data_IF_763616903678
#
_entry.id   IF_763616903678
#
_cell.length_a   1.000
_cell.length_b   1.000
_cell.length_c   1.000
_cell.angle_alpha   90.00
_cell.angle_beta   90.00
_cell.angle_gamma   90.00
#
_symmetry.space_group_name_H-M   'P 1'
#
loop_
_entity.id
_entity.type
_entity.pdbx_description
1 polymer ?
#
# COMPACT_ATOMS: atom_id res chain seq x y z
N UNK A 1 -7.32 8.20 9.96
CA UNK A 1 -6.38 7.48 9.75
C UNK A 1 -6.64 6.31 8.40
N UNK A 2 -7.35 4.88 8.73
CA UNK A 2 -6.89 3.64 7.85
C UNK A 2 -8.27 4.40 6.85
N UNK A 3 -9.25 5.76 6.99
CA UNK A 3 -10.34 5.65 6.08
C UNK A 3 -9.83 6.52 4.88
N UNK A 4 -9.26 7.80 5.02
CA UNK A 4 -8.74 8.31 3.98
C UNK A 4 -7.21 7.38 3.36
N UNK A 5 -6.63 6.77 4.22
CA UNK A 5 -5.10 5.53 3.62
C UNK A 5 -5.90 4.95 2.77
N UNK A 6 -7.20 4.30 3.12
CA UNK A 6 -7.45 3.07 2.18
C UNK A 6 -8.53 3.54 1.11
N UNK A 7 -9.22 4.93 0.81
CA UNK A 7 -10.75 5.43 0.63
C UNK A 7 -9.80 6.04 -0.63
N UNK A 8 -9.15 7.32 0.05
CA UNK A 8 -8.13 8.18 -0.61
C UNK A 8 -7.26 7.44 -1.87
N UNK A 9 -6.61 6.49 -1.46
CA UNK A 9 -5.79 5.64 -2.21
C UNK A 9 -6.83 5.10 -3.53
N UNK A 10 -7.78 4.28 -3.49
CA UNK A 10 -8.80 3.93 -4.16
C UNK A 10 -9.19 4.51 -4.77
N UNK A 11 -9.31 5.69 -4.86
CA UNK A 11 -10.34 6.85 -5.69
C UNK A 11 -9.48 7.06 -6.84
N UNK A 12 -8.39 6.37 -7.14
CA UNK A 12 -7.19 6.53 -8.38
C UNK A 12 -7.33 5.10 -8.91
N UNK A 13 -8.30 4.18 -8.49
CA UNK A 13 -7.38 2.82 -9.40
C UNK A 13 -9.29 2.22 -10.01
N UNK A 14 -9.17 1.56 -11.03
CA UNK A 14 -10.32 1.33 -11.59
C UNK A 14 -10.86 0.22 -11.32
N UNK A 15 -10.22 -0.64 -10.88
CA UNK A 15 -10.82 -1.70 -9.70
C UNK A 15 -9.86 -2.31 -8.44
N UNK A 16 -10.53 -2.81 -7.64
CA UNK A 16 -9.94 -3.43 -6.22
C UNK A 16 -9.95 -4.81 -6.15
N UNK A 17 -8.86 -5.25 -6.74
CA UNK A 17 -9.37 -7.27 -6.26
C UNK A 17 -8.15 -7.67 -5.79
N UNK A 18 -6.59 -7.23 -5.47
CA UNK A 18 -5.84 -7.82 -5.15
C UNK A 18 -4.48 -7.00 -4.14
N UNK A 19 -5.10 -6.97 -2.92
CA UNK A 19 -4.34 -6.23 -1.98
C UNK A 19 -3.18 -6.67 -1.23
N UNK A 20 -2.26 -6.14 -1.08
CA UNK A 20 -1.26 -6.33 0.24
C UNK A 20 -0.65 -5.55 1.14
N UNK A 21 -0.57 -5.65 2.28
CA UNK A 21 -0.32 -4.66 3.52
C UNK A 21 0.53 -5.32 4.01
N UNK A 22 1.35 -4.31 4.67
CA UNK A 22 2.65 -4.68 5.81
C UNK A 22 2.28 -4.08 6.74
N UNK A 23 2.30 -4.77 7.87
CA UNK A 23 1.77 -3.86 9.45
C UNK A 23 0.43 -4.12 9.26
N UNK A 24 -0.65 -3.28 9.87
CA UNK A 24 -2.16 -3.15 10.57
C UNK A 24 -2.25 -4.22 11.39
N UNK A 25 -1.41 -4.60 12.13
CA UNK A 25 -2.47 -5.44 13.08
C UNK A 25 -3.13 -5.20 14.04
N UNK A 26 -3.48 -4.03 14.21
CA UNK A 26 -4.62 -3.63 14.54
C UNK A 26 -6.44 -4.05 13.68
N UNK A 27 -5.77 -4.34 12.60
CA UNK A 27 -7.34 -4.76 11.70
C UNK A 27 -8.06 -4.36 10.99
N UNK A 28 -7.46 -2.72 11.18
CA UNK A 28 -8.31 -1.19 10.03
C UNK A 28 -8.36 -1.54 8.97
N UNK A 29 -6.95 -1.34 8.69
CA UNK A 29 -6.49 -1.55 6.86
C UNK A 29 -7.36 -2.75 6.37
N UNK A 30 -7.56 -3.72 7.19
CA UNK A 30 -7.89 -4.82 7.02
C UNK A 30 -9.72 -4.80 6.65
N UNK A 31 -10.58 -3.89 7.52
CA UNK A 31 -11.61 -3.39 7.84
C UNK A 31 -11.98 -2.86 6.47
N UNK A 32 -11.27 -1.61 6.49
CA UNK A 32 -11.89 -0.70 5.69
C UNK A 32 -11.71 -1.62 3.81
N UNK A 33 -10.56 -1.97 3.81
CA UNK A 33 -10.60 -2.98 2.28
C UNK A 33 -11.46 -3.51 2.17
N UNK A 34 -11.77 -4.44 3.16
CA UNK A 34 -13.34 -5.72 2.87
C UNK A 34 -14.70 -4.53 2.60
N UNK A 35 -14.55 -3.33 2.54
CA UNK A 35 -15.65 -2.83 1.98
C UNK A 35 -16.08 -2.96 0.70
N UNK A 36 -14.84 -3.13 -0.46
CA UNK A 36 -15.16 -3.28 -1.62
C UNK A 36 -15.60 -4.64 -2.24
N UNK A 37 -16.03 -4.87 -2.45
CA UNK A 37 -16.65 -6.66 -2.41
C UNK A 37 -16.06 -7.20 -3.81
N UNK A 38 -15.81 -6.08 -4.75
CA UNK A 38 -14.35 -6.56 -5.62
C UNK A 38 -13.11 -7.32 -5.47
N UNK A 39 -12.82 -7.09 -4.14
CA UNK A 39 -11.58 -7.80 -3.51
C UNK A 39 -11.83 -9.13 -3.35
N UNK A 40 -10.92 -9.82 -4.11
CA UNK A 40 -10.70 -11.17 -4.47
C UNK A 40 -9.31 -11.61 -3.69
N UNK A 41 -8.66 -11.24 -3.06
CA UNK A 41 -7.45 -11.40 -2.42
C UNK A 41 -6.79 -10.58 -1.83
N UNK A 42 -6.45 -10.47 -0.25
CA UNK A 42 -5.93 -9.90 0.41
C UNK A 42 -4.68 -10.54 0.98
N UNK A 43 -3.65 -10.17 1.15
CA UNK A 43 -2.14 -10.67 2.47
C UNK A 43 -2.04 -9.54 3.26
N UNK A 44 -2.19 -9.68 4.50
CA UNK A 44 -1.59 -9.35 5.83
C UNK A 44 0.06 -9.47 5.62
N UNK A 45 0.91 -8.90 5.73
CA UNK A 45 1.95 -9.40 6.41
C UNK A 45 2.30 -8.03 7.56
N UNK A 46 2.06 -9.35 8.83
CA UNK A 46 2.30 -8.73 10.63
C UNK A 46 3.35 -9.24 10.94
N UNK A 47 4.07 -8.57 11.96
CA UNK A 47 5.31 -9.37 12.74
C UNK A 47 4.91 -9.95 13.35
N UNK A 48 4.02 -9.90 14.10
CA UNK A 48 3.08 -10.64 15.73
C UNK A 48 2.03 -11.11 15.66
N UNK A 49 1.70 -12.11 15.54
CA UNK A 49 -0.03 -12.50 15.53
C UNK A 49 -0.86 -11.90 17.03
N UNK A 50 0.36 -11.95 17.47
CA UNK A 50 -0.19 -10.92 19.14
C UNK A 50 -0.81 -9.92 18.86
N UNK A 51 -0.44 -9.03 18.38
CA UNK A 51 -0.71 -7.68 17.92
C UNK A 51 -2.62 -8.37 17.32
N UNK A 52 -2.80 -8.69 15.64
CA UNK A 52 -3.79 -8.84 15.79
C UNK A 52 -4.63 -9.49 16.83
N UNK A 53 -4.47 -10.48 17.49
CA UNK A 53 -5.19 -11.28 18.52
C UNK A 53 -5.40 -10.20 19.48
N UNK A 54 -5.01 -9.05 19.94
CA UNK A 54 -4.79 -8.13 21.07
C UNK A 54 -5.78 -7.50 20.67
N UNK A 55 -5.88 -6.84 19.61
CA UNK A 55 -6.53 -5.86 18.84
C UNK A 55 -7.92 -6.55 18.68
N UNK A 56 -8.42 -7.64 18.49
CA UNK A 56 -9.71 -8.18 17.95
C UNK A 56 -9.76 -8.55 19.42
N UNK A 57 -9.55 -8.80 20.71
CA UNK A 57 -9.88 -9.07 21.70
C UNK A 57 -10.04 -7.54 22.59
N UNK A 58 -9.49 -6.74 22.50
CA UNK A 58 -9.64 -5.68 23.02
C UNK A 58 -10.44 -4.49 22.35
N UNK A 59 -10.58 -4.36 21.40
CA UNK A 59 -11.08 -3.37 20.55
C UNK A 59 -12.14 -3.46 19.44
N UNK A 60 -12.25 -4.87 19.37
CA UNK A 60 -12.83 -5.42 18.89
C UNK A 60 -12.65 -5.47 17.03
N UNK A 61 -11.79 -5.50 16.84
CA UNK A 61 -11.74 -4.88 15.22
C UNK A 61 -11.25 -6.30 14.88
N UNK A 62 -11.87 -6.75 13.27
CA UNK A 62 -12.35 -8.20 13.20
C UNK A 62 -10.90 -8.41 12.27
N UNK A 63 -10.24 -9.50 12.52
CA UNK A 63 -8.70 -10.38 11.53
C UNK A 63 -9.21 -11.18 10.85
N UNK A 64 -11.00 -11.24 10.36
CA UNK A 64 -10.77 -11.78 9.19
C UNK A 64 -10.84 -13.27 9.19
N UNK A 65 -10.24 -13.92 9.73
CA UNK A 65 -9.40 -15.39 9.85
C UNK A 65 -10.62 -16.50 9.03
N UNK A 66 -11.66 -16.27 9.10
CA UNK A 66 -12.43 -17.29 8.77
C UNK A 66 -13.15 -16.51 6.82
N UNK A 67 -12.53 -15.44 6.20
CA UNK A 67 -12.67 -14.90 5.00
C UNK A 67 -11.84 -15.77 4.20
N UNK A 68 -12.13 -16.37 3.41
CA UNK A 68 -11.10 -17.04 2.25
C UNK A 68 -10.52 -16.55 1.54
N UNK A 69 -10.99 -15.16 1.42
CA UNK A 69 -10.01 -14.18 0.79
C UNK A 69 -9.19 -13.46 1.55
N UNK A 70 -8.80 -13.40 2.50
CA UNK A 70 -7.64 -12.71 3.91
C UNK A 70 -7.02 -14.04 4.30
N UNK A 71 -5.49 -13.70 3.63
CA UNK A 71 -3.99 -14.36 4.13
C UNK A 71 -3.38 -14.27 5.04
N UNK A 72 -2.89 -14.34 6.19
CA UNK A 72 -2.38 -13.62 7.05
C UNK A 72 -0.80 -14.02 6.55
N UNK A 73 0.33 -13.71 6.93
CA UNK A 73 1.28 -14.39 7.25
C UNK A 73 2.07 -13.75 8.27
N UNK A 74 2.65 -14.48 9.15
CA UNK A 74 3.65 -13.87 10.18
C UNK A 74 4.69 -14.13 10.63
N UNK A 75 5.39 -12.98 10.73
CA UNK A 75 6.73 -13.00 10.79
C UNK A 75 7.26 -11.45 10.02
N UNK A 76 8.77 -11.79 10.57
CA UNK A 76 9.86 -10.82 9.91
C UNK A 76 9.47 -10.52 8.41
N UNK A 77 8.91 -9.24 7.90
CA UNK A 77 8.92 -8.86 6.70
C UNK A 77 9.90 -9.48 5.39
N UNK A 78 11.12 -9.00 6.00
CA UNK A 78 11.77 -9.13 5.38
C UNK A 78 12.03 -10.56 4.60
N UNK A 79 12.06 -11.46 5.78
CA UNK A 79 12.25 -12.50 5.18
C UNK A 79 11.08 -13.50 4.53
N UNK A 80 9.61 -12.78 4.35
CA UNK A 80 8.62 -13.61 4.07
C UNK A 80 8.56 -12.87 2.85
N UNK A 81 8.66 -11.77 2.17
CA UNK A 81 8.82 -11.34 0.94
C UNK A 81 9.79 -12.12 0.07
N UNK A 82 10.88 -12.84 0.79
CA UNK A 82 11.63 -13.97 -0.08
C UNK A 82 11.19 -15.45 -0.56
N UNK A 83 10.01 -15.42 0.30
CA UNK A 83 9.24 -16.84 0.20
C UNK A 83 7.65 -16.22 -0.37
N UNK A 84 7.46 -15.44 -0.80
CA UNK A 84 5.71 -15.40 -1.17
C UNK A 84 5.99 -16.20 -2.68
N UNK A 85 5.33 -16.51 -3.10
CA UNK A 85 4.82 -17.08 -4.64
C UNK A 85 5.51 -16.17 -5.58
N UNK A 86 5.76 -16.65 -6.94
CA UNK A 86 6.20 -15.60 -7.47
C UNK A 86 5.31 -15.23 -8.54
N UNK A 87 4.27 -15.68 -8.29
CA UNK A 87 2.55 -15.32 -9.10
C UNK A 87 2.46 -14.23 -8.28
N UNK A 88 2.49 -14.07 -7.28
CA UNK A 88 2.37 -12.42 -6.46
C UNK A 88 2.97 -11.15 -6.95
N UNK A 89 4.74 -11.19 -7.28
CA UNK A 89 5.35 -10.36 -7.95
C UNK A 89 4.32 -9.53 -9.15
N UNK A 90 4.17 -8.22 -9.29
CA UNK A 90 3.20 -7.19 -10.43
C UNK A 90 1.87 -7.86 -10.34
N UNK A 91 1.38 -8.57 -9.69
CA UNK A 91 -0.15 -8.84 -8.84
C UNK A 91 -1.01 -8.40 -8.47
N UNK A 92 -0.43 -7.54 -7.70
CA UNK A 92 -1.19 -6.40 -6.52
C UNK A 92 -1.72 -5.12 -6.99
N UNK A 93 -3.41 -4.37 -6.93
CA UNK A 93 -3.26 -3.28 -7.55
C UNK A 93 -3.20 -2.33 -6.44
N UNK A 94 -3.66 -2.73 -4.64
CA UNK A 94 -2.68 -1.89 -3.90
C UNK A 94 -2.00 -2.90 -2.97
N UNK A 95 -0.63 -1.99 -3.09
CA UNK A 95 0.54 -2.27 -1.67
C UNK A 95 0.30 -1.37 -0.60
N UNK A 96 -0.01 -1.82 1.24
CA UNK A 96 -0.12 -0.93 1.53
C UNK A 96 0.96 -0.53 2.75
N UNK A 97 1.66 0.05 2.89
CA UNK A 97 2.31 -0.20 3.88
C UNK A 97 2.34 0.46 5.61
N UNK A 98 2.09 0.12 6.41
CA UNK A 98 1.60 0.95 7.73
C UNK A 98 2.84 0.69 8.76
N UNK A 99 3.86 0.85 8.47
CA UNK A 99 4.85 0.63 9.31
C UNK A 99 5.60 2.01 9.91
N UNK A 100 6.24 2.12 11.36
CA UNK A 100 7.29 3.60 11.85
C UNK A 100 8.36 3.24 11.11
N UNK A 101 8.60 4.27 10.95
CA UNK A 101 10.25 4.73 10.12
C UNK A 101 11.28 3.58 10.69
N UNK A 102 11.30 3.92 12.18
CA UNK A 102 12.51 2.20 12.17
C UNK A 102 12.48 0.65 11.32
N UNK A 103 11.40 0.52 11.55
CA UNK A 103 11.02 -1.21 10.52
C UNK A 103 11.40 -0.76 9.38
N UNK A 104 11.34 0.47 8.45
CA UNK A 104 11.67 0.26 6.84
C UNK A 104 12.81 1.00 6.23
N UNK A 105 14.11 0.81 7.84
CA UNK A 105 15.48 0.80 7.09
C UNK A 105 15.85 -0.42 6.70
N UNK A 106 14.93 -1.44 6.89
CA UNK A 106 15.55 -3.24 6.87
C UNK A 106 15.29 -3.08 5.48
N UNK A 107 17.08 -3.91 4.84
CA UNK A 107 17.25 -5.12 4.03
C UNK A 107 16.39 -6.36 3.83
N UNK A 108 15.77 -6.00 2.74
CA UNK A 108 15.44 -7.74 2.41
C UNK A 108 16.21 -8.87 1.68
N UNK A 109 17.28 -8.37 1.08
CA UNK A 109 18.23 -9.02 0.62
C UNK A 109 19.68 -8.01 0.83
N UNK A 110 20.56 -8.23 0.27
CA UNK A 110 21.62 -7.69 -0.22
C UNK A 110 21.39 -6.52 -1.36
N UNK A 111 20.97 -6.67 -2.37
CA UNK A 111 20.29 -6.10 -3.13
C UNK A 111 19.40 -5.17 -3.07
N UNK A 112 18.21 -5.33 -2.75
CA UNK A 112 17.31 -4.82 -2.42
C UNK A 112 16.56 -4.45 -0.94
N UNK A 113 16.28 -3.41 -0.62
CA UNK A 113 15.33 -2.56 0.52
C UNK A 113 14.03 -3.28 0.99
N UNK A 114 13.56 -2.77 1.59
CA UNK A 114 11.96 -3.27 1.93
C UNK A 114 11.16 -2.65 1.06
N UNK A 115 11.34 -1.69 0.70
CA UNK A 115 10.44 -0.71 -0.04
C UNK A 115 10.65 -1.19 -1.75
N UNK A 116 12.00 -1.37 -1.97
CA UNK A 116 12.35 -2.52 -3.60
C UNK A 116 11.42 -3.06 -3.75
N UNK A 117 11.43 -4.33 -2.40
CA UNK A 117 10.62 -5.54 -2.67
C UNK A 117 9.14 -5.83 -2.70
N UNK A 118 9.29 -4.55 -1.77
CA UNK A 118 7.34 -4.62 -1.96
C UNK A 118 6.88 -3.87 -3.07
N UNK A 119 7.48 -2.99 -3.72
CA UNK A 119 7.44 -2.42 -4.81
C UNK A 119 7.14 -3.55 -6.19
N UNK A 120 8.51 -4.48 -6.19
CA UNK A 120 7.73 -5.31 -6.85
C UNK A 120 6.66 -6.31 -6.84
N UNK A 121 5.41 -5.79 -6.06
CA UNK A 121 4.71 -6.41 -6.00
C UNK A 121 3.57 -6.09 -6.61
N UNK A 122 3.54 -4.91 -6.95
CA UNK A 122 2.68 -3.53 -7.31
C UNK A 122 2.62 -4.07 -9.23
N UNK A 123 1.32 -4.07 -9.35
CA UNK A 123 1.42 -4.18 -10.76
C UNK A 123 1.49 -2.59 -11.44
N UNK A 124 1.89 -3.03 -12.77
CA UNK A 124 2.08 -1.91 -13.77
C UNK A 124 1.11 -0.64 -13.33
N UNK A 125 -0.10 -1.19 -12.95
CA UNK A 125 -1.19 0.03 -13.02
C UNK A 125 -1.56 -0.10 -11.47
N UNK A 126 -0.78 -0.33 -11.06
CA UNK A 126 -1.25 -0.59 -9.46
C UNK A 126 -0.68 0.33 -8.62
N UNK A 127 -0.88 1.15 -7.80
CA UNK A 127 -0.61 1.84 -6.51
C UNK A 127 0.14 1.41 -5.33
N UNK A 128 1.35 1.65 -4.56
CA UNK A 128 1.99 1.74 -3.69
C UNK A 128 1.66 2.72 -2.80
N UNK A 129 1.68 2.41 -1.20
CA UNK A 129 1.15 3.91 -0.40
C UNK A 129 2.13 2.94 1.07
N UNK A 130 2.44 4.34 1.04
CA UNK A 130 3.57 4.08 2.86
C UNK A 130 2.57 4.88 3.48
N UNK A 131 2.28 4.63 5.30
CA UNK A 131 1.84 5.89 5.77
C UNK A 131 3.02 6.86 5.92
N UNK A 132 3.01 8.08 6.48
CA UNK A 132 4.19 9.39 5.88
C UNK A 132 4.42 9.52 5.22
N UNK A 133 5.93 10.70 5.10
CA UNK A 133 6.27 11.46 3.91
C UNK A 133 7.46 10.54 3.41
N UNK A 134 7.63 9.40 2.11
CA UNK A 134 8.71 8.92 1.72
C UNK A 134 8.57 9.51 0.26
N UNK A 135 8.46 10.31 -0.35
CA UNK A 135 8.27 11.09 -1.64
C UNK A 135 9.69 11.23 -2.07
N UNK A 136 10.92 11.53 -1.49
CA UNK A 136 12.05 11.12 -2.16
C UNK A 136 12.45 9.78 -2.21
N UNK A 137 11.80 8.59 -1.51
CA UNK A 137 12.42 7.39 -2.18
C UNK A 137 11.55 6.94 -2.99
N UNK A 138 10.30 6.85 -2.90
CA UNK A 138 9.07 6.76 -3.93
C UNK A 138 9.57 7.10 -5.23
N UNK A 139 9.71 8.45 -5.22
CA UNK A 139 9.98 8.84 -6.96
C UNK A 139 11.39 8.33 -7.52
N UNK A 140 12.29 7.86 -6.75
CA UNK A 140 13.17 6.95 -6.94
C UNK A 140 12.81 5.49 -7.95
N UNK A 141 11.67 4.91 -7.46
CA UNK A 141 11.50 3.59 -7.96
C UNK A 141 10.28 3.92 -8.50
N UNK A 142 9.34 4.47 -8.30
CA UNK A 142 7.87 4.97 -9.36
C UNK A 142 8.06 6.06 -9.98
N UNK A 143 7.22 6.14 -11.31
CA UNK A 143 7.50 7.45 -12.24
C UNK A 143 6.41 8.52 -11.62
N UNK A 144 4.76 8.04 -10.58
CA UNK A 144 3.78 9.23 -10.27
C UNK A 144 4.15 8.84 -9.24
N UNK A 145 4.67 10.08 -8.02
CA UNK A 145 4.50 10.42 -6.73
C UNK A 145 3.90 11.19 -6.17
N UNK A 146 3.12 11.15 -5.10
CA UNK A 146 2.16 12.35 -4.45
C UNK A 146 2.55 12.08 -2.64
N UNK A 147 2.99 12.85 -2.48
CA UNK A 147 2.19 13.34 -0.85
C UNK A 147 0.87 13.66 -0.75
N UNK A 148 -0.01 13.60 0.05
CA UNK A 148 -1.32 13.60 0.50
C UNK A 148 -0.95 13.88 2.30
N UNK A 149 -1.88 14.90 2.69
CA UNK A 149 -1.73 15.60 3.73
C UNK A 149 -3.15 15.85 4.36
N UNK A 150 -3.30 14.74 5.26
CA UNK A 150 -5.12 14.76 6.19
C UNK A 150 -4.71 16.04 7.82
N UNK A 151 -5.09 16.98 7.81
CA UNK A 151 -5.24 17.77 8.61
C UNK A 151 -6.17 17.53 10.13
N UNK A 152 -7.19 16.82 9.54
CA UNK A 152 -8.39 16.36 10.61
C UNK A 152 -8.46 14.79 10.89
N UNK A 153 -7.67 14.06 11.32
CA UNK A 153 -7.29 12.66 12.04
C UNK A 153 -7.50 12.79 13.07
N UNK A 154 -8.92 12.48 13.93
CA UNK A 154 -8.70 11.63 15.48
C UNK A 154 -8.14 11.61 16.48
N UNK A 155 -7.65 12.27 17.04
CA UNK A 155 -6.33 11.82 18.10
C UNK A 155 -4.93 12.06 17.45
N UNK A 156 -4.78 11.97 16.31
CA UNK A 156 -3.18 12.29 15.60
C UNK A 156 -3.08 13.75 15.26
N UNK A 157 -4.28 14.49 14.90
CA UNK A 157 -4.33 15.64 14.69
C UNK A 157 -4.29 15.96 13.03
N UNK A 158 -3.03 15.37 12.67
CA UNK A 158 -2.31 15.27 11.64
C UNK A 158 -1.74 13.49 10.89
N UNK A 159 -1.75 13.62 9.76
CA UNK A 159 -1.38 12.35 9.21
C UNK A 159 -0.80 13.05 7.95
N UNK A 160 0.08 12.80 7.50
CA UNK A 160 0.74 12.82 5.77
C UNK A 160 0.52 10.92 5.58
N UNK A 161 0.75 10.93 4.30
CA UNK A 161 0.71 9.54 3.52
C UNK A 161 1.33 9.62 2.01
N UNK A 162 2.36 9.14 1.76
CA UNK A 162 2.66 9.03 0.15
C UNK A 162 2.16 8.04 -0.74
N UNK A 163 1.53 8.25 -1.60
CA UNK A 163 1.18 7.30 -2.58
C UNK A 163 2.01 7.29 -4.07
N UNK A 164 2.55 6.32 -4.52
CA UNK A 164 3.23 5.88 -5.62
C UNK A 164 2.55 4.86 -7.44
N UNK A 165 2.97 5.18 -8.30
CA UNK A 165 2.26 4.14 -9.26
C UNK A 165 3.66 4.22 -10.88
N UNK A 166 3.54 3.69 -11.69
CA UNK A 166 4.45 3.84 -12.87
C UNK A 166 3.53 4.38 -13.95
N UNK A 167 2.15 4.28 -13.54
CA UNK A 167 1.12 4.61 -14.60
C UNK A 167 0.15 5.22 -14.38
N UNK A 168 -0.25 5.57 -12.79
CA UNK A 168 -1.43 6.76 -12.81
C UNK A 168 -0.89 7.68 -11.99
N UNK A 169 -1.48 8.84 -13.05
CA UNK A 169 -1.57 9.91 -12.91
C UNK A 169 -2.26 11.10 -11.61
N UNK A 170 -1.54 11.18 -10.16
CA UNK A 170 -2.51 11.50 -9.33
C UNK A 170 -3.01 12.70 -9.10
N UNK A 171 -2.73 13.45 -10.81
CA UNK A 171 -3.17 14.99 -10.78
C UNK A 171 -4.65 14.73 -11.17
N UNK A 172 -5.04 13.66 -12.08
CA UNK A 172 -6.36 12.58 -12.46
C UNK A 172 -6.83 11.93 -11.83
N UNK A 173 -8.01 12.22 -10.73
CA UNK A 173 -8.27 11.27 -10.00
C UNK A 173 -9.40 10.47 -10.63
N UNK A 174 -10.12 9.55 -10.20
CA UNK A 174 -10.71 8.25 -10.54
C UNK A 174 -11.83 7.51 -9.70
N UNK A 175 -12.98 8.65 -9.10
CA UNK A 175 -14.09 8.78 -8.49
C UNK A 175 -14.74 7.73 -8.94
N UNK A 176 -14.63 6.92 -10.00
CA UNK A 176 -15.62 5.60 -10.40
C UNK A 176 -15.79 4.36 -8.72
N UNK A 177 -14.82 4.00 -8.48
CA UNK A 177 -14.74 3.24 -7.46
C UNK A 177 -15.58 3.61 -6.49
N UNK A 178 -15.38 4.38 -6.21
CA UNK A 178 -15.86 5.48 -5.10
C UNK A 178 -17.15 5.55 -4.72
N UNK A 179 -17.91 6.06 -5.84
CA UNK A 179 -18.86 6.36 -6.21
C UNK A 179 -19.84 5.24 -7.02
N UNK A 180 -19.23 4.03 -7.18
CA UNK A 180 -20.33 2.73 -7.42
C UNK A 180 -20.46 1.88 -5.85
N UNK A 181 -19.26 2.06 -5.40
CA UNK A 181 -19.54 1.04 -4.22
C UNK A 181 -19.59 1.96 -2.51
N UNK A 182 -19.48 3.46 -2.62
CA UNK A 182 -20.15 3.91 -1.75
C UNK A 182 -19.73 3.43 -0.24
N UNK A 183 -18.41 2.89 0.18
CA UNK A 183 -17.80 2.56 1.23
C UNK A 183 -18.67 2.90 2.29
N UNK A 184 -18.88 2.80 3.59
CA UNK A 184 -19.21 3.13 4.36
C UNK A 184 -18.12 4.40 5.11
N UNK A 185 -17.93 4.99 5.82
CA UNK A 185 -17.16 6.09 7.00
C UNK A 185 -18.13 6.68 7.71
N UNK A 186 -16.99 6.81 8.59
CA UNK A 186 -17.14 7.46 9.58
C UNK A 186 -16.74 9.46 10.28
N UNK A 187 -15.47 9.47 9.38
CA UNK A 187 -14.77 10.44 9.50
C UNK A 187 -14.29 10.94 8.40
N UNK A 188 -13.98 10.13 6.90
CA UNK A 188 -13.55 10.58 5.90
C UNK A 188 -14.50 11.06 5.37
N UNK A 189 -14.49 11.99 4.39
CA UNK A 189 -15.68 12.60 3.43
C UNK A 189 -14.89 12.24 1.90
N UNK A 190 -15.02 11.43 1.02
CA UNK A 190 -14.93 11.38 -0.10
C UNK A 190 -14.89 12.63 -0.74
N UNK A 191 -13.86 12.80 -1.21
CA UNK A 191 -13.18 14.41 -2.23
C UNK A 191 -13.79 14.39 -3.37
N UNK A 192 -14.99 14.15 -3.60
CA UNK A 192 -15.94 14.01 -4.77
C UNK A 192 -16.01 15.09 -5.68
N UNK A 193 -15.22 16.53 -5.20
CA UNK A 193 -15.00 17.43 -6.10
C UNK A 193 -13.76 17.81 -6.24
N UNK A 194 -13.13 18.69 -7.28
CA UNK A 194 -11.95 18.59 -7.84
C UNK A 194 -11.13 19.45 -7.21
N UNK A 195 -11.95 20.76 -6.33
CA UNK A 195 -11.20 21.88 -5.66
C UNK A 195 -11.09 21.41 -4.32
N UNK A 196 -11.87 20.58 -3.79
CA UNK A 196 -11.53 19.73 -2.40
C UNK A 196 -10.61 18.79 -2.26
N UNK A 197 -10.74 18.32 -3.30
CA UNK A 197 -9.51 16.58 -3.86
C UNK A 197 -8.20 17.57 -3.90
N UNK A 198 -7.54 18.71 -4.51
CA UNK A 198 -6.63 19.54 -4.50
C UNK A 198 -5.80 19.82 -3.35
N UNK A 199 -6.69 20.06 -2.31
CA UNK A 199 -6.63 20.79 -0.92
C UNK A 199 -5.27 20.29 -0.08
N UNK A 200 -5.46 18.71 -0.20
CA UNK A 200 -4.54 17.35 0.86
C UNK A 200 -3.12 17.55 -0.04
N UNK A 201 -3.15 17.90 -1.12
CA UNK A 201 -1.74 17.62 -1.94
C UNK A 201 -0.79 18.80 -1.60
N UNK A 202 0.23 17.98 -0.87
CA UNK A 202 1.35 18.64 -0.35
C UNK A 202 2.68 18.55 -1.61
N UNK A 203 2.90 17.50 -1.81
CA UNK A 203 4.17 17.58 -2.98
C UNK A 203 3.62 16.49 -4.30
N UNK A 204 3.98 16.99 -5.48
CA UNK A 204 3.92 15.70 -6.41
C UNK A 204 5.18 15.51 -7.11
N UNK A 205 5.50 14.44 -7.68
CA UNK A 205 6.57 14.39 -8.84
C UNK A 205 6.23 13.09 -9.83
N UNK A 206 6.78 14.05 -11.16
CA UNK A 206 6.50 12.64 -12.17
C UNK A 206 7.69 12.74 -12.21
N UNK A 207 8.66 11.53 -12.67
CA UNK A 207 10.12 10.94 -12.96
C UNK A 207 9.67 10.00 -14.03
N UNK A 208 10.97 9.66 -14.94
CA UNK A 208 10.67 8.62 -15.65
C UNK A 208 11.53 7.45 -15.31
N UNK A 209 11.27 6.73 -14.08
CA UNK A 209 12.58 5.37 -13.20
C UNK A 209 12.62 4.92 -14.84
N UNK A 210 11.98 4.20 -15.51
CA UNK A 210 12.16 3.58 -16.62
C UNK A 210 12.96 3.40 -17.45
N UNK A 211 13.30 4.98 -18.12
CA UNK A 211 14.39 6.06 -19.00
C UNK A 211 15.25 6.34 -18.36
N UNK A 212 15.83 5.99 -17.21
CA UNK A 212 16.81 6.39 -16.53
C UNK A 212 17.52 5.45 -16.03
N UNK A 213 16.58 4.41 -16.62
CA UNK A 213 17.42 2.71 -16.43
C UNK A 213 17.28 1.75 -15.09
N UNK A 214 16.40 2.49 -14.02
CA UNK A 214 16.34 1.69 -12.71
C UNK A 214 15.36 0.94 -12.71
N UNK A 215 14.43 0.40 -13.39
CA UNK A 215 13.48 -0.38 -13.41
C UNK A 215 14.33 -2.11 -14.17
N UNK A 216 15.03 -1.62 -15.33
CA UNK A 216 15.71 -2.84 -15.90
C UNK A 216 16.81 -3.35 -14.81
N UNK A 217 17.63 -2.42 -13.74
CA UNK A 217 18.35 -2.75 -12.65
C UNK A 217 17.38 -3.59 -11.71
N UNK A 218 16.49 -3.32 -11.27
CA UNK A 218 15.48 -4.10 -10.81
C UNK A 218 14.76 -4.88 -10.91
N UNK A 219 14.74 -5.79 -12.11
CA UNK A 219 14.22 -6.77 -12.76
C UNK A 219 16.16 -7.84 -13.06
N UNK A 220 16.82 -7.29 -13.48
CA UNK A 220 18.67 -7.49 -13.70
C UNK A 220 18.59 -8.49 -11.96
N UNK A 221 18.67 -7.42 -10.95
CA UNK A 221 18.63 -7.71 -9.36
C UNK A 221 17.24 -8.52 -8.84
N UNK A 222 16.66 -9.29 -10.07
CA UNK A 222 15.37 -10.06 -9.85
C UNK A 222 15.91 -11.39 -10.18
N UNK A 223 16.82 -11.59 -11.13
CA UNK A 223 17.22 -12.96 -12.23
C UNK A 223 18.31 -13.00 -11.37
N UNK A 224 19.55 -12.48 -11.05
CA UNK A 224 20.57 -12.80 -10.21
C UNK A 224 20.45 -13.18 -9.19
N UNK A 225 19.53 -12.85 -8.79
CA UNK A 225 19.09 -13.43 -7.37
C UNK A 225 18.78 -15.32 -7.03
N UNK A 226 17.38 -15.12 -8.58
CA UNK A 226 17.28 -16.83 -9.20
C UNK A 226 18.73 -17.97 -9.36
N UNK A 227 19.76 -17.21 -9.60
CA UNK A 227 21.33 -17.65 -9.94
C UNK A 227 21.75 -18.75 -8.66
N UNK A 228 21.84 -17.45 -7.36
CA UNK A 228 22.61 -17.40 -6.39
C UNK A 228 21.49 -19.00 -5.33
N UNK A 229 20.78 -19.17 -5.88
CA UNK A 229 19.42 -20.12 -5.48
C UNK A 229 19.78 -21.25 -5.84
N UNK A 230 20.65 -21.97 -7.03
CA UNK A 230 20.98 -23.26 -7.25
C UNK A 230 22.35 -23.44 -6.08
#
# INVERSE_FOLDING_TARGET
YHEPFVHFTTSFLKELKRVAFVGGGDNMILNEVLKYPTVEFVIGLELDQKCVRNSFKHFNTQPHFEDERVHWWFGDATKTLTMLPKEYFGSFDLVMVDLSETATSLTVTERLDMFEALALLVKPDGIFVKNEVYIQKLRKIFDHTITVYEDHVPMVCKQDFTMASNKIDFLKPNFELMRKYKPETYVYKPLDDINTHYRIFRDYSKTDARAQGKCEKLDEKMYDSDEQRR
#
